data_IF_321775402994
#
_entry.id   IF_321775402994
#
_cell.length_a   1.000
_cell.length_b   1.000
_cell.length_c   1.000
_cell.angle_alpha   90.00
_cell.angle_beta   90.00
_cell.angle_gamma   90.00
#
_symmetry.space_group_name_H-M   'P 1'
#
loop_
_entity.id
_entity.type
_entity.pdbx_description
1 polymer ?
#
# COMPACT_ATOMS: atom_id res chain seq x y z
N UNK A 1 -14.94 1.60 -14.11
CA UNK A 1 -14.85 0.30 -13.42
C UNK A 1 -13.06 0.51 -13.66
N UNK A 2 -12.30 0.42 -12.66
CA UNK A 2 -11.06 -0.05 -12.54
C UNK A 2 -10.75 -1.30 -13.52
N UNK A 3 -10.00 -1.26 -14.57
CA UNK A 3 -10.18 -3.04 -15.27
C UNK A 3 -11.12 -3.17 -16.62
N UNK A 4 -12.20 -2.36 -16.43
CA UNK A 4 -13.00 -3.20 -17.54
C UNK A 4 -12.73 -3.28 -19.11
N UNK A 5 -12.12 -1.34 -19.52
CA UNK A 5 -11.72 -1.63 -21.01
C UNK A 5 -10.36 -1.04 -21.12
N UNK A 6 -9.39 -1.64 -20.89
CA UNK A 6 -8.25 -1.64 -20.95
C UNK A 6 -7.59 -2.64 -21.86
N UNK A 7 -7.40 -2.28 -23.25
CA UNK A 7 -6.54 -3.46 -24.23
C UNK A 7 -5.30 -3.57 -23.90
N UNK A 8 -4.60 -3.30 -22.98
CA UNK A 8 -3.07 -2.97 -22.34
C UNK A 8 -2.52 -4.62 -21.39
N UNK A 9 -1.85 -5.17 -22.04
CA UNK A 9 -1.02 -6.72 -20.98
C UNK A 9 -0.81 -5.82 -19.56
N UNK A 10 -1.56 -6.05 -18.82
CA UNK A 10 -1.30 -5.97 -17.64
C UNK A 10 -0.45 -6.55 -16.95
N UNK A 11 0.60 -5.93 -16.42
CA UNK A 11 1.81 -6.76 -15.56
C UNK A 11 1.11 -6.78 -14.19
N UNK A 12 0.30 -8.49 -13.64
CA UNK A 12 -0.03 -9.45 -12.86
C UNK A 12 1.27 -8.41 -12.14
N UNK A 13 0.84 -8.21 -10.35
CA UNK A 13 1.93 -7.60 -9.29
C UNK A 13 2.35 -9.02 -8.69
N UNK A 14 3.72 -9.16 -8.47
CA UNK A 14 4.17 -10.42 -8.30
C UNK A 14 3.92 -11.24 -7.30
N UNK A 15 3.28 -10.12 -6.04
CA UNK A 15 2.77 -11.33 -5.23
C UNK A 15 1.43 -11.68 -5.25
N UNK A 16 0.43 -11.07 -6.06
CA UNK A 16 -0.83 -11.86 -6.24
C UNK A 16 -0.62 -12.79 -7.20
N UNK A 17 0.31 -13.01 -8.52
CA UNK A 17 0.55 -13.59 -9.11
C UNK A 17 1.40 -15.11 -8.12
N UNK A 18 2.50 -14.73 -7.51
CA UNK A 18 3.02 -15.69 -6.37
C UNK A 18 1.86 -16.62 -6.10
N UNK A 19 0.66 -16.01 -5.10
CA UNK A 19 -0.04 -16.51 -4.27
C UNK A 19 -1.33 -17.25 -5.71
N UNK A 20 -1.43 -17.15 -6.66
CA UNK A 20 -2.56 -17.71 -7.57
C UNK A 20 -1.66 -18.55 -7.88
N UNK A 21 -0.28 -18.80 -8.18
CA UNK A 21 0.85 -19.90 -7.86
C UNK A 21 0.84 -20.98 -7.24
N UNK A 22 1.38 -20.78 -6.57
CA UNK A 22 1.09 -21.67 -5.04
C UNK A 22 -0.32 -22.21 -4.16
N UNK A 23 -1.54 -21.66 -4.89
CA UNK A 23 -2.99 -22.21 -4.57
C UNK A 23 -2.99 -23.26 -5.98
N UNK A 24 -2.11 -23.50 -7.28
CA UNK A 24 -2.29 -24.07 -8.49
C UNK A 24 -1.42 -25.28 -7.79
N UNK A 25 0.00 -25.01 -7.18
CA UNK A 25 0.99 -26.07 -6.85
C UNK A 25 0.35 -26.68 -5.68
N UNK A 26 -0.79 -26.41 -4.82
CA UNK A 26 -1.05 -27.37 -3.60
C UNK A 26 -2.04 -27.77 -3.75
N UNK A 27 -2.51 -27.78 -5.45
CA UNK A 27 -4.21 -28.13 -6.18
C UNK A 27 -5.65 -27.71 -4.88
N UNK A 28 -4.94 -26.27 -4.70
CA UNK A 28 -6.38 -25.53 -3.90
C UNK A 28 -7.60 -24.95 -5.46
N UNK A 29 -8.68 -25.38 -5.23
CA UNK A 29 -9.79 -25.29 -6.58
C UNK A 29 -10.23 -23.64 -5.80
N UNK A 30 -10.23 -22.87 -6.45
CA UNK A 30 -10.97 -21.35 -6.22
C UNK A 30 -11.78 -21.39 -7.27
N UNK A 31 -12.57 -22.28 -8.38
CA UNK A 31 -13.86 -22.31 -9.18
C UNK A 31 -15.09 -22.75 -8.22
N UNK A 32 -16.08 -21.25 -8.14
CA UNK A 32 -17.26 -21.37 -6.94
C UNK A 32 -16.99 -21.18 -5.70
N UNK A 33 -15.58 -21.18 -4.90
CA UNK A 33 -15.21 -21.18 -3.52
C UNK A 33 -15.14 -19.63 -3.16
N UNK A 34 -15.64 -19.04 -2.08
CA UNK A 34 -15.03 -17.87 -1.30
C UNK A 34 -14.17 -17.67 -0.99
N UNK A 35 -13.56 -16.47 -1.20
CA UNK A 35 -12.39 -15.86 -0.65
C UNK A 35 -12.61 -14.56 0.31
N UNK A 36 -11.82 -14.13 1.01
CA UNK A 36 -11.60 -13.10 1.54
C UNK A 36 -10.56 -12.08 1.50
N UNK A 37 -10.31 -10.98 0.71
CA UNK A 37 -9.04 -10.34 0.81
C UNK A 37 -8.96 -9.45 1.47
N UNK A 38 -8.08 -8.99 2.66
CA UNK A 38 -8.48 -8.03 3.54
C UNK A 38 -6.92 -7.52 3.21
N UNK A 39 -7.73 -5.71 3.37
CA UNK A 39 -6.93 -4.48 2.49
C UNK A 39 -7.41 -4.17 0.96
N UNK A 40 -7.15 -2.90 0.56
CA UNK A 40 -7.61 -2.70 -0.27
C UNK A 40 -6.37 -1.92 -1.50
N UNK A 41 -5.09 -2.39 -1.06
CA UNK A 41 -4.11 -1.63 -1.90
C UNK A 41 -3.46 -1.55 -3.50
N UNK A 42 -3.20 -0.45 -3.67
CA UNK A 42 -2.92 -1.08 -5.21
C UNK A 42 -1.92 -1.87 -5.73
N UNK A 43 -1.14 -2.50 -4.56
CA UNK A 43 -0.15 -3.06 -4.71
C UNK A 43 -0.36 -4.96 -4.58
N UNK A 44 -1.61 -5.11 -3.53
CA UNK A 44 -1.53 -6.74 -3.26
C UNK A 44 -3.29 -6.79 -3.35
N UNK A 45 -4.08 -5.88 -2.33
CA UNK A 45 -5.45 -5.69 -2.10
C UNK A 45 -6.11 -5.95 -3.46
N UNK A 46 -6.12 -4.93 -4.15
CA UNK A 46 -7.06 -4.84 -5.69
C UNK A 46 -6.84 -5.85 -6.59
N UNK A 47 -4.93 -5.94 -7.19
CA UNK A 47 -4.54 -6.98 -7.79
C UNK A 47 -5.16 -8.61 -7.19
N UNK A 48 -4.94 -8.84 -6.09
CA UNK A 48 -5.61 -9.91 -5.28
C UNK A 48 -7.09 -10.82 -5.80
N UNK A 49 -7.98 -9.39 -5.18
CA UNK A 49 -9.60 -9.70 -5.67
C UNK A 49 -9.57 -9.53 -7.02
N UNK A 50 -8.81 -9.23 -8.16
CA UNK A 50 -9.52 -9.47 -9.64
C UNK A 50 -8.89 -10.72 -10.11
N UNK A 51 -7.88 -11.31 -9.39
CA UNK A 51 -7.07 -12.53 -9.66
C UNK A 51 -8.08 -13.36 -9.73
N UNK A 52 -8.63 -13.32 -8.44
CA UNK A 52 -9.28 -14.97 -7.24
C UNK A 52 -10.46 -14.61 -8.37
N UNK A 53 -11.03 -13.49 -8.25
CA UNK A 53 -12.52 -13.03 -9.25
C UNK A 53 -12.58 -13.87 -10.68
N UNK A 54 -11.63 -13.50 -11.57
CA UNK A 54 -10.94 -14.48 -12.55
C UNK A 54 -10.99 -15.73 -12.75
N UNK A 55 -10.73 -16.47 -11.11
CA UNK A 55 -10.34 -17.61 -10.98
C UNK A 55 -11.81 -17.88 -10.71
N UNK A 56 -12.89 -17.72 -10.79
CA UNK A 56 -14.73 -17.56 -10.73
C UNK A 56 -14.59 -17.91 -8.99
N UNK A 57 -13.79 -17.65 -8.16
CA UNK A 57 -13.83 -17.61 -6.95
C UNK A 57 -14.94 -16.24 -6.38
N UNK A 58 -16.15 -16.48 -5.52
CA UNK A 58 -16.58 -15.22 -5.08
C UNK A 58 -16.01 -14.23 -4.00
N UNK A 59 -15.01 -13.38 -4.32
CA UNK A 59 -14.53 -12.58 -3.47
C UNK A 59 -14.91 -11.65 -2.39
N UNK A 60 -14.68 -11.60 -1.08
CA UNK A 60 -14.99 -10.05 -0.25
C UNK A 60 -14.10 -9.45 -0.42
N UNK A 61 -14.10 -8.13 -0.41
CA UNK A 61 -13.40 -7.60 -0.36
C UNK A 61 -13.72 -6.06 0.97
N UNK A 62 -13.51 -6.97 2.34
CA UNK A 62 -14.15 -5.90 3.46
C UNK A 62 -13.37 -4.72 3.33
N UNK A 63 -14.37 -3.55 3.34
CA UNK A 63 -13.79 -1.85 3.56
C UNK A 63 -13.13 -1.67 5.04
N UNK A 64 -12.28 -2.51 4.92
CA UNK A 64 -11.55 -2.07 6.37
C UNK A 64 -11.30 -0.84 6.08
N UNK A 65 -11.14 0.14 6.72
CA UNK A 65 -11.24 1.48 6.45
C UNK A 65 -9.92 2.51 6.62
N UNK A 66 -9.05 1.93 6.42
CA UNK A 66 -7.66 2.27 6.39
C UNK A 66 -7.33 3.26 4.95
N UNK A 67 -7.27 4.06 4.54
CA UNK A 67 -6.84 4.98 3.89
C UNK A 67 -5.12 5.40 3.43
N UNK A 68 -4.75 5.12 2.37
CA UNK A 68 -3.24 5.36 2.33
C UNK A 68 -2.62 6.13 1.26
N UNK A 69 -2.77 7.59 1.66
CA UNK A 69 -2.40 8.37 0.79
C UNK A 69 -0.70 8.40 0.44
N UNK A 70 -0.65 8.17 -0.70
CA UNK A 70 0.98 8.42 -1.15
C UNK A 70 1.38 9.40 -1.30
N UNK A 71 2.38 9.98 -1.39
CA UNK A 71 3.04 12.12 -1.16
C UNK A 71 4.37 11.50 -1.50
N UNK A 72 4.02 11.53 -2.98
CA UNK A 72 5.40 11.77 -3.72
C UNK A 72 6.39 13.14 -2.91
N UNK A 73 7.82 12.59 -2.28
CA UNK A 73 8.60 13.89 -2.15
C UNK A 73 9.35 14.30 -3.58
N UNK A 74 9.44 15.40 -3.85
CA UNK A 74 10.44 16.10 -5.29
C UNK A 74 12.05 15.42 -5.10
N UNK A 75 12.07 15.15 -6.13
CA UNK A 75 13.44 14.88 -6.13
C UNK A 75 14.70 15.75 -5.19
N UNK A 76 14.21 17.13 -5.51
CA UNK A 76 14.87 18.50 -5.25
C UNK A 76 14.25 19.04 -3.82
N UNK A 77 13.77 17.89 -2.54
CA UNK A 77 12.81 18.27 -1.49
C UNK A 77 14.23 18.14 -0.62
N UNK A 78 14.19 19.58 -0.03
CA UNK A 78 14.57 19.70 1.01
C UNK A 78 14.45 19.15 2.32
N UNK A 79 15.05 18.45 3.64
CA UNK A 79 14.75 18.30 4.47
C UNK A 79 13.76 19.90 5.09
N UNK A 80 13.95 20.70 5.03
CA UNK A 80 12.76 21.39 5.63
C UNK A 80 11.52 21.57 5.45
N UNK A 81 11.48 20.74 3.94
CA UNK A 81 9.99 20.84 2.89
C UNK A 81 9.72 19.74 3.50
N UNK A 82 10.17 18.32 3.76
CA UNK A 82 9.78 17.23 4.22
C UNK A 82 9.30 17.18 6.23
N UNK A 83 10.37 18.18 6.75
CA UNK A 83 9.53 18.07 7.88
C UNK A 83 8.34 18.80 8.16
N UNK A 84 8.09 20.14 7.52
CA UNK A 84 7.17 20.86 7.36
C UNK A 84 5.66 19.88 6.51
N UNK A 85 5.95 18.70 5.81
CA UNK A 85 4.88 17.92 5.53
C UNK A 85 4.80 16.86 6.65
N UNK A 86 5.66 16.39 7.35
CA UNK A 86 5.70 15.61 8.44
C UNK A 86 4.92 16.79 9.64
N UNK A 87 5.07 17.52 9.70
CA UNK A 87 4.30 18.63 10.70
C UNK A 87 2.95 18.58 10.39
N UNK A 88 2.54 18.87 9.39
CA UNK A 88 1.28 18.76 8.44
C UNK A 88 0.39 17.37 8.77
N UNK A 89 1.14 16.48 8.39
CA UNK A 89 0.34 14.71 8.68
C UNK A 89 0.22 14.62 10.35
N UNK A 90 1.16 15.36 11.21
CA UNK A 90 1.50 15.06 12.60
C UNK A 90 -0.34 15.39 13.13
N UNK A 91 -0.66 16.93 12.20
CA UNK A 91 -1.39 17.49 12.81
C UNK A 91 -2.78 17.06 12.19
N UNK A 92 -2.86 16.40 11.29
CA UNK A 92 -4.24 15.57 10.66
C UNK A 92 -5.03 14.50 11.30
N UNK A 93 -6.18 14.93 11.99
CA UNK A 93 -7.05 14.09 12.71
C UNK A 93 -7.20 12.85 11.88
N UNK A 94 -7.19 12.84 10.39
CA UNK A 94 -7.49 11.92 9.48
C UNK A 94 -6.41 10.92 9.45
N UNK A 95 -5.17 11.36 9.76
CA UNK A 95 -4.14 10.45 9.91
C UNK A 95 -3.67 9.99 10.67
N UNK A 96 -3.92 8.35 11.00
CA UNK A 96 -3.37 7.53 11.70
C UNK A 96 -2.19 7.13 11.88
N UNK A 97 -1.50 6.73 11.37
CA UNK A 97 -0.19 6.82 11.16
C UNK A 97 0.67 7.08 9.51
N UNK A 98 2.06 7.48 9.63
CA UNK A 98 2.88 7.66 9.12
C UNK A 98 4.01 7.12 9.00
N UNK A 99 4.01 6.56 7.80
CA UNK A 99 5.65 6.07 7.36
C UNK A 99 6.30 6.61 6.31
N UNK A 100 7.82 6.66 6.64
CA UNK A 100 8.85 7.15 5.85
C UNK A 100 9.58 6.44 4.87
N UNK A 101 9.55 6.26 3.48
CA UNK A 101 10.10 5.36 2.52
C UNK A 101 11.84 6.25 2.68
N UNK A 102 12.33 5.10 3.16
CA UNK A 102 13.76 5.51 2.60
C UNK A 102 14.10 4.89 1.06
N UNK A 103 15.29 5.49 0.23
CA UNK A 103 16.09 6.13 0.35
C UNK A 103 15.16 7.79 0.37
N UNK A 104 15.16 8.95 0.83
CA UNK A 104 14.79 9.94 0.74
C UNK A 104 15.92 10.85 -0.53
N UNK A 105 15.32 11.62 -0.95
CA UNK A 105 16.02 13.07 -1.92
C UNK A 105 17.18 13.30 -1.23
N UNK A 106 18.13 13.32 -2.18
CA UNK A 106 19.11 13.53 -1.84
C UNK A 106 19.86 14.87 -1.03
N UNK A 107 20.63 14.91 0.33
CA UNK A 107 20.99 15.75 1.16
C UNK A 107 19.70 15.90 2.33
N UNK A 108 18.52 15.19 2.15
CA UNK A 108 17.46 14.92 3.17
C UNK A 108 17.91 14.55 4.04
N UNK A 109 18.12 14.70 5.11
CA UNK A 109 18.59 14.03 6.76
C UNK A 109 17.37 12.95 7.43
N UNK A 110 17.36 12.14 6.79
CA UNK A 110 16.35 10.65 7.10
C UNK A 110 16.04 10.98 8.26
N UNK A 111 17.40 10.98 9.63
CA UNK A 111 17.30 10.99 11.01
C UNK A 111 16.59 11.94 11.51
N UNK A 112 16.42 13.56 11.00
CA UNK A 112 16.16 14.72 11.70
C UNK A 112 14.20 14.28 10.90
N UNK A 113 14.11 13.45 9.57
CA UNK A 113 12.89 13.37 9.37
C UNK A 113 11.86 12.32 10.54
N UNK A 114 12.39 11.00 10.31
CA UNK A 114 12.19 10.08 11.41
C UNK A 114 11.77 10.49 12.98
N UNK A 115 12.59 11.33 13.32
CA UNK A 115 12.03 11.95 14.93
C UNK A 115 11.28 12.53 15.20
N UNK A 116 11.02 13.63 13.80
CA UNK A 116 9.78 14.04 13.82
C UNK A 116 8.57 13.72 13.73
N UNK A 117 8.40 12.27 13.08
CA UNK A 117 6.77 11.25 13.05
C UNK A 117 6.59 11.92 14.89
N UNK A 118 4.94 11.90 14.84
CA UNK A 118 5.15 11.67 16.34
C UNK A 118 4.66 10.49 16.81
N UNK A 119 4.96 9.97 17.89
CA UNK A 119 5.43 8.76 18.52
C UNK A 119 3.51 8.05 18.21
N UNK A 120 3.11 8.88 18.58
CA UNK A 120 1.58 7.96 18.16
C UNK A 120 0.85 7.70 17.08
N UNK A 121 1.91 8.02 16.04
CA UNK A 121 1.57 8.27 14.66
C UNK A 121 2.86 7.29 13.58
N UNK A 122 3.76 6.95 14.41
CA UNK A 122 5.11 6.70 13.82
C UNK A 122 4.73 5.00 13.84
N UNK A 123 4.74 4.26 12.72
CA UNK A 123 4.03 3.41 12.16
C UNK A 123 5.29 2.67 11.76
N UNK A 124 6.34 3.36 11.72
CA UNK A 124 7.58 2.53 11.42
C UNK A 124 8.65 2.15 12.52
N UNK A 125 8.16 2.62 13.63
CA UNK A 125 9.06 2.62 15.05
C UNK A 125 10.70 2.90 14.99
N UNK A 126 10.75 4.15 14.20
CA UNK A 126 12.15 4.68 13.70
C UNK A 126 12.05 6.21 14.48
N UNK A 127 11.34 6.79 15.36
CA UNK A 127 11.44 7.70 15.63
C UNK A 127 12.27 8.04 17.06
N UNK A 128 13.10 7.12 17.27
CA UNK A 128 14.48 7.04 18.81
C UNK A 128 14.90 7.86 18.63
#
# INVERSE_FOLDING_TARGET
MLFADALADYTVAATPQGVMTLLNHYGIETFGKQAVVVGRSQLFGRPMFALLNNADATVTLPALGIQTKDIPTDANATTESVLQLVAELNADDNITGILVQSPLAEGVKEREVFSAVAPHKDADGLGL
#
